data_IF_254741100563
#
_entry.id   IF_254741100563
#
_cell.length_a   1.000
_cell.length_b   1.000
_cell.length_c   1.000
_cell.angle_alpha   90.00
_cell.angle_beta   90.00
_cell.angle_gamma   90.00
#
_symmetry.space_group_name_H-M   'P 1'
#
loop_
_entity.id
_entity.type
_entity.pdbx_description
1 polymer ?
#
# COMPACT_ATOMS: atom_id res chain seq x y z
N UNK A 1 -1.73 -21.75 25.60
CA UNK A 1 -2.88 -21.58 24.57
C UNK A 1 -3.65 -20.66 25.44
N UNK A 2 -3.22 -19.22 25.27
CA UNK A 2 -4.05 -18.19 26.21
C UNK A 2 -5.19 -18.07 25.58
N UNK A 3 -6.53 -18.37 26.20
CA UNK A 3 -8.03 -17.54 25.43
C UNK A 3 -8.02 -16.24 25.22
N UNK A 4 -8.22 -16.47 23.96
CA UNK A 4 -8.35 -15.01 23.29
C UNK A 4 -9.44 -14.49 23.46
N UNK A 5 -9.74 -13.48 24.51
CA UNK A 5 -10.49 -12.86 24.95
C UNK A 5 -11.28 -11.88 24.02
N UNK A 6 -12.31 -12.22 23.60
CA UNK A 6 -13.44 -11.02 22.59
C UNK A 6 -12.68 -9.85 22.83
N UNK A 7 -13.07 -9.96 24.18
CA UNK A 7 -13.09 -8.07 25.18
C UNK A 7 -11.34 -7.53 24.93
N UNK A 8 -10.40 -8.79 24.48
CA UNK A 8 -8.81 -8.02 24.47
C UNK A 8 -8.80 -7.74 22.49
N UNK A 9 -9.65 -8.39 21.42
CA UNK A 9 -9.78 -8.16 20.54
C UNK A 9 -10.28 -6.97 20.34
N UNK A 10 -11.66 -6.36 20.99
CA UNK A 10 -12.39 -5.30 21.20
C UNK A 10 -11.33 -4.06 21.56
N UNK A 11 -10.99 -4.11 22.36
CA UNK A 11 -9.65 -3.30 23.24
C UNK A 11 -8.85 -3.01 22.15
N UNK A 12 -7.91 -4.08 21.51
CA UNK A 12 -7.16 -3.70 20.36
C UNK A 12 -7.75 -2.97 19.21
N UNK A 13 -8.75 -2.91 19.05
CA UNK A 13 -9.25 -2.08 17.84
C UNK A 13 -9.67 -0.68 17.86
N UNK A 14 -10.48 -0.65 19.33
CA UNK A 14 -10.66 0.49 19.98
C UNK A 14 -9.17 1.23 19.73
N UNK A 15 -8.35 0.80 20.72
CA UNK A 15 -7.01 1.59 20.18
C UNK A 15 -6.17 2.36 19.23
N UNK A 16 -6.75 1.14 18.30
CA UNK A 16 -6.03 1.03 16.56
C UNK A 16 -6.87 2.70 16.21
N UNK A 17 -7.76 2.19 16.31
CA UNK A 17 -8.92 3.85 15.98
C UNK A 17 -8.79 4.91 16.77
N UNK A 18 -8.46 4.59 18.01
CA UNK A 18 -8.22 6.13 18.71
C UNK A 18 -6.79 6.57 17.98
N UNK A 19 -5.79 5.65 17.69
CA UNK A 19 -4.65 6.08 17.49
C UNK A 19 -4.92 6.89 15.65
N UNK A 20 -5.75 6.14 14.85
CA UNK A 20 -6.53 6.81 13.39
C UNK A 20 -6.60 7.95 13.57
N UNK A 21 -7.20 8.12 14.80
CA UNK A 21 -8.33 9.61 14.93
C UNK A 21 -7.21 10.82 15.67
N UNK A 22 -6.71 10.29 16.31
CA UNK A 22 -5.05 10.98 16.93
C UNK A 22 -4.21 11.53 15.74
N UNK A 23 -3.65 11.13 15.17
CA UNK A 23 -2.96 11.26 13.81
C UNK A 23 -3.78 12.11 12.91
N UNK A 24 -5.20 11.48 12.32
CA UNK A 24 -5.98 12.62 11.85
C UNK A 24 -6.14 14.12 11.86
N UNK A 25 -6.22 14.50 13.40
CA UNK A 25 -6.00 15.42 14.76
C UNK A 25 -4.82 16.47 14.47
N UNK A 26 -3.84 15.76 14.83
CA UNK A 26 -2.59 15.84 14.93
C UNK A 26 -1.78 16.29 13.84
N UNK A 27 -1.89 15.76 12.43
CA UNK A 27 -1.71 16.22 11.05
C UNK A 27 -1.44 17.13 11.15
N UNK A 28 -2.96 18.01 11.48
CA UNK A 28 -3.02 19.82 10.88
C UNK A 28 -2.47 20.29 12.08
N UNK A 29 -2.00 19.82 13.41
CA UNK A 29 -1.66 20.88 14.47
C UNK A 29 0.41 21.28 14.45
N UNK A 30 0.50 22.71 14.45
CA UNK A 30 1.73 22.63 14.39
C UNK A 30 2.30 22.94 15.79
N UNK A 31 3.90 22.39 15.80
CA UNK A 31 4.68 22.20 14.84
C UNK A 31 4.66 21.01 14.18
N UNK A 32 4.49 21.33 12.57
CA UNK A 32 5.05 20.04 11.97
C UNK A 32 6.49 19.73 12.11
N UNK A 33 6.75 18.41 11.62
CA UNK A 33 7.67 18.10 12.02
C UNK A 33 8.55 17.71 10.58
N UNK A 34 8.78 18.62 9.48
CA UNK A 34 9.14 18.93 8.57
C UNK A 34 10.04 17.81 7.97
N UNK A 35 11.14 18.09 8.66
CA UNK A 35 12.55 16.99 8.53
C UNK A 35 12.67 15.67 8.86
N UNK A 36 11.84 15.37 9.58
CA UNK A 36 11.47 13.84 10.12
C UNK A 36 10.69 13.56 9.13
N UNK A 37 9.44 14.40 8.52
CA UNK A 37 8.63 13.92 7.59
C UNK A 37 9.79 13.35 6.10
N UNK A 38 10.68 14.06 6.09
CA UNK A 38 11.54 13.77 4.41
C UNK A 38 12.45 13.10 4.97
N UNK A 39 13.24 12.47 5.95
CA UNK A 39 13.91 11.61 6.39
C UNK A 39 13.28 10.33 6.36
N UNK A 40 11.91 9.91 6.77
CA UNK A 40 10.67 9.07 6.63
C UNK A 40 10.25 8.53 5.44
N UNK A 41 10.35 9.80 4.53
CA UNK A 41 9.91 9.55 3.43
C UNK A 41 11.22 8.49 2.19
N UNK A 42 12.57 9.13 2.67
CA UNK A 42 13.39 8.74 2.13
C UNK A 42 13.77 6.78 2.35
N UNK A 43 13.49 7.00 4.05
CA UNK A 43 13.85 5.12 4.45
C UNK A 43 13.04 4.76 3.80
N UNK A 44 11.35 5.26 3.81
CA UNK A 44 10.68 4.06 3.53
C UNK A 44 10.98 3.56 1.45
N UNK A 45 11.05 5.14 1.28
CA UNK A 45 11.21 5.04 -0.15
C UNK A 45 12.41 4.01 -0.70
N UNK A 46 13.63 4.18 0.53
CA UNK A 46 15.08 3.72 -0.21
C UNK A 46 14.70 1.77 -0.09
N UNK A 47 13.98 1.41 1.35
CA UNK A 47 13.76 -0.06 1.43
C UNK A 47 12.43 -0.73 0.53
N UNK A 48 11.90 0.31 -0.16
CA UNK A 48 10.45 -0.36 -1.27
C UNK A 48 10.45 0.24 -2.28
N UNK A 49 11.87 0.51 -2.72
CA UNK A 49 11.34 1.31 -4.47
C UNK A 49 12.06 0.18 -5.03
N UNK A 50 13.09 -0.63 -4.68
CA UNK A 50 14.27 -1.80 -5.36
C UNK A 50 13.15 -3.19 -5.40
N UNK A 51 12.38 -3.42 -4.21
CA UNK A 51 11.52 -4.62 -4.25
C UNK A 51 10.22 -4.56 -4.86
N UNK A 52 9.56 -3.47 -5.02
CA UNK A 52 8.82 -2.72 -5.42
C UNK A 52 8.80 -3.50 -7.49
N UNK A 53 9.85 -2.01 -7.75
CA UNK A 53 10.68 -2.66 -9.38
C UNK A 53 10.68 -4.19 -9.50
N UNK A 54 11.86 -5.24 -8.83
CA UNK A 54 11.52 -6.09 -9.33
C UNK A 54 9.91 -7.16 -9.80
N UNK A 55 9.37 -7.01 -7.74
CA UNK A 55 7.75 -7.67 -8.51
C UNK A 55 6.92 -6.95 -9.65
N UNK A 56 6.96 -5.94 -9.51
CA UNK A 56 6.19 -5.02 -10.88
C UNK A 56 6.34 -5.62 -12.34
N UNK A 57 7.41 -5.70 -12.60
CA UNK A 57 7.99 -6.82 -13.84
C UNK A 57 7.14 -7.95 -14.31
N UNK A 58 7.74 -8.91 -13.48
CA UNK A 58 6.98 -10.13 -13.50
C UNK A 58 5.64 -10.25 -13.51
N UNK A 59 4.90 -9.60 -12.44
CA UNK A 59 3.49 -9.33 -12.11
C UNK A 59 2.33 -8.63 -13.06
N UNK A 60 3.16 -7.64 -14.07
CA UNK A 60 2.49 -7.11 -15.35
C UNK A 60 2.79 -8.16 -16.30
N UNK A 61 3.58 -8.74 -16.25
CA UNK A 61 4.09 -10.15 -17.80
C UNK A 61 2.92 -11.26 -17.21
N UNK A 62 2.68 -11.43 -16.29
CA UNK A 62 1.58 -12.80 -15.84
C UNK A 62 0.60 -12.53 -16.80
N UNK A 63 -0.03 -11.25 -15.85
CA UNK A 63 -1.29 -10.61 -16.23
C UNK A 63 -0.95 -9.82 -17.80
N UNK A 64 -0.30 -10.12 -18.47
CA UNK A 64 -0.38 -9.34 -20.03
C UNK A 64 -0.24 -11.16 -20.93
N UNK A 65 0.09 -11.90 -20.06
CA UNK A 65 0.23 -13.38 -20.55
C UNK A 65 -1.28 -13.95 -20.38
N UNK A 66 -1.77 -14.15 -19.85
CA UNK A 66 -2.99 -14.70 -18.80
C UNK A 66 -4.40 -13.75 -19.88
N UNK A 67 -4.03 -12.96 -19.65
CA UNK A 67 -5.09 -12.05 -20.58
C UNK A 67 -5.04 -12.29 -22.41
N UNK A 68 -3.63 -12.10 -22.27
CA UNK A 68 -3.31 -12.17 -23.93
C UNK A 68 -3.66 -13.63 -24.09
N UNK A 69 -3.48 -15.00 -23.53
CA UNK A 69 -4.26 -16.31 -23.57
C UNK A 69 -5.40 -16.35 -23.79
N UNK A 70 -6.37 -15.84 -22.71
CA UNK A 70 -8.08 -15.45 -22.78
C UNK A 70 -8.28 -14.82 -23.83
N UNK A 71 -8.14 -13.81 -24.28
CA UNK A 71 -8.50 -12.68 -25.40
C UNK A 71 -8.27 -13.21 -26.49
N UNK A 72 -7.21 -14.13 -26.67
CA UNK A 72 -6.70 -14.90 -28.57
C UNK A 72 -7.83 -16.03 -28.21
N UNK A 73 -8.13 -17.12 -27.34
CA UNK A 73 -8.73 -18.17 -27.57
C UNK A 73 -10.90 -17.33 -27.66
N UNK A 74 -10.75 -16.33 -27.35
CA UNK A 74 -12.11 -15.51 -27.64
C UNK A 74 -12.03 -14.97 -28.81
N UNK A 75 -11.12 -14.71 -29.38
CA UNK A 75 -11.04 -13.86 -31.04
C UNK A 75 -11.31 -12.59 -30.85
N UNK A 76 -10.86 -12.03 -29.35
CA UNK A 76 -10.83 -10.50 -28.98
C UNK A 76 -9.52 -9.94 -28.85
N UNK A 77 -8.43 -10.44 -29.43
CA UNK A 77 -7.09 -9.73 -29.36
C UNK A 77 -7.35 -8.31 -29.46
N UNK A 78 -7.73 -7.71 -30.20
CA UNK A 78 -7.69 -6.18 -30.28
C UNK A 78 -8.05 -5.55 -28.99
N UNK A 79 -8.57 -6.36 -27.95
CA UNK A 79 -8.92 -5.84 -26.81
C UNK A 79 -7.57 -6.19 -25.74
N UNK A 80 -6.86 -6.95 -26.02
CA UNK A 80 -5.91 -7.53 -24.62
C UNK A 80 -5.23 -6.68 -24.36
N UNK A 81 -4.50 -5.26 -25.13
CA UNK A 81 -4.18 -4.24 -24.52
C UNK A 81 -4.66 -3.34 -23.44
N UNK A 82 -6.01 -2.81 -23.72
CA UNK A 82 -6.91 -2.50 -22.86
C UNK A 82 -7.55 -3.30 -21.37
N UNK A 83 -7.52 -4.47 -21.75
CA UNK A 83 -7.75 -5.75 -20.24
C UNK A 83 -6.81 -5.61 -19.76
N UNK A 84 -5.57 -5.81 -20.16
CA UNK A 84 -3.90 -5.62 -19.40
C UNK A 84 -3.73 -4.24 -18.76
N UNK A 85 -3.68 -3.24 -19.15
CA UNK A 85 -4.08 -2.09 -18.60
C UNK A 85 -4.67 -2.23 -17.45
N UNK A 86 -5.99 -2.07 -17.69
CA UNK A 86 -6.66 -1.98 -16.54
C UNK A 86 -6.80 -2.58 -15.72
N UNK A 87 -6.52 -4.40 -15.90
CA UNK A 87 -6.15 -4.68 -14.61
C UNK A 87 -5.04 -4.70 -14.12
N UNK A 88 -3.65 -3.93 -14.66
CA UNK A 88 -2.92 -3.55 -14.01
C UNK A 88 -3.35 -2.16 -13.21
N UNK A 89 -3.46 -1.37 -13.54
CA UNK A 89 -3.42 -0.12 -12.86
C UNK A 89 -4.75 0.27 -12.44
N UNK A 90 -5.97 -0.48 -11.99
CA UNK A 90 -7.12 -0.87 -11.16
C UNK A 90 -7.03 -1.29 -10.13
N UNK A 91 -5.76 -2.65 -10.28
CA UNK A 91 -6.18 -3.79 -8.97
C UNK A 91 -4.49 -3.89 -8.29
N UNK A 92 -3.78 -4.37 -9.63
CA UNK A 92 -2.62 -5.31 -9.77
C UNK A 92 -1.60 -3.88 -8.90
N UNK A 93 -1.68 -2.80 -9.17
CA UNK A 93 -0.40 -1.54 -9.00
C UNK A 93 -0.74 -1.30 -7.25
N UNK A 94 -2.56 -1.06 -7.55
CA UNK A 94 -2.61 -0.46 -5.74
C UNK A 94 -2.26 -2.03 -5.31
N UNK A 95 -2.59 -3.37 -5.47
CA UNK A 95 -2.09 -4.52 -4.06
C UNK A 95 -0.46 -4.70 -4.14
N UNK A 96 -0.17 -4.51 -5.25
CA UNK A 96 1.49 -4.99 -5.43
C UNK A 96 2.13 -3.76 -4.08
N UNK A 97 1.92 -2.39 -4.15
CA UNK A 97 2.23 -1.45 -3.50
C UNK A 97 1.69 -1.95 -2.00
N UNK A 98 0.29 -1.87 -1.96
CA UNK A 98 0.34 -2.20 -0.12
C UNK A 98 0.99 -3.53 -0.05
N UNK A 99 1.09 -4.53 -0.53
CA UNK A 99 1.91 -5.52 0.02
C UNK A 99 3.33 -4.91 0.34
N UNK A 100 4.04 -4.36 -0.76
CA UNK A 100 5.04 -4.09 -0.28
C UNK A 100 5.11 -2.85 0.81
N UNK A 101 4.54 -1.81 0.72
CA UNK A 101 4.30 -1.27 2.00
C UNK A 101 4.32 -1.73 3.12
N UNK A 102 3.18 -2.49 3.14
CA UNK A 102 2.96 -3.50 4.27
C UNK A 102 3.97 -4.43 4.75
N UNK A 103 4.87 -4.95 3.71
CA UNK A 103 5.42 -5.79 4.20
C UNK A 103 7.04 -5.09 4.32
N UNK A 104 7.50 -4.61 3.95
CA UNK A 104 9.07 -3.77 3.84
C UNK A 104 8.92 -2.41 4.83
N UNK A 105 8.08 -1.35 4.08
CA UNK A 105 8.02 -0.15 4.89
C UNK A 105 7.26 -0.21 6.45
N UNK A 106 6.16 -0.71 6.53
CA UNK A 106 5.52 -1.22 8.06
C UNK A 106 6.09 -2.35 8.66
N UNK A 107 6.78 -3.26 8.29
CA UNK A 107 7.75 -3.99 9.18
C UNK A 107 9.24 -2.77 9.71
N UNK A 108 9.42 -1.86 9.00
CA UNK A 108 10.67 -0.84 8.89
C UNK A 108 9.96 0.26 9.79
N UNK A 109 9.21 0.84 10.16
CA UNK A 109 8.14 1.92 10.67
C UNK A 109 8.49 0.80 12.48
N UNK A 110 7.41 -0.51 12.27
CA UNK A 110 7.09 -1.34 13.60
C UNK A 110 8.41 -1.24 14.24
N UNK A 111 9.36 -1.85 13.63
CA UNK A 111 10.78 -2.30 14.33
C UNK A 111 11.43 -0.97 15.03
N UNK A 112 11.63 0.09 14.30
CA UNK A 112 12.03 1.47 14.41
C UNK A 112 10.94 1.72 16.37
N UNK A 113 9.55 2.47 15.55
CA UNK A 113 9.41 2.81 16.81
C UNK A 113 9.65 1.49 18.26
N UNK A 114 8.84 0.21 18.15
CA UNK A 114 9.32 -0.69 19.10
C UNK A 114 10.63 -1.19 19.22
N UNK A 115 11.85 -0.57 18.78
CA UNK A 115 13.20 -0.76 19.07
C UNK A 115 13.27 0.54 20.46
N UNK A 116 13.04 2.04 19.94
CA UNK A 116 12.87 2.81 21.23
C UNK A 116 11.84 3.13 21.90
N UNK A 117 10.47 2.11 22.14
CA UNK A 117 9.52 1.42 23.23
C UNK A 117 10.61 0.77 24.00
N UNK A 118 11.12 -0.18 23.49
CA UNK A 118 11.94 -1.31 24.24
C UNK A 118 13.13 -0.43 24.97
N UNK A 119 13.86 0.84 24.90
CA UNK A 119 14.78 1.66 25.34
C UNK A 119 14.45 2.86 25.83
N UNK A 120 13.11 2.76 26.40
CA UNK A 120 12.33 3.46 27.30
C UNK A 120 12.04 5.45 26.58
N UNK A 121 12.70 5.30 25.24
CA UNK A 121 12.61 6.28 24.46
C UNK A 121 11.10 7.13 24.38
N UNK A 122 10.33 6.39 24.57
CA UNK A 122 8.90 6.85 24.29
C UNK A 122 7.99 7.16 25.57
N UNK A 123 8.56 6.67 26.36
CA UNK A 123 8.39 6.74 27.85
C UNK A 123 8.74 7.82 28.62
N UNK A 124 10.19 8.29 27.84
CA UNK A 124 10.90 9.29 28.63
C UNK A 124 10.16 10.62 27.72
N UNK A 125 9.96 10.65 26.71
CA UNK A 125 8.90 11.66 25.73
C UNK A 125 7.70 11.84 26.59
N UNK A 126 7.11 11.20 26.84
CA UNK A 126 6.09 11.11 27.72
C UNK A 126 6.04 12.03 29.09
N UNK A 127 6.89 11.63 29.65
CA UNK A 127 7.33 11.92 30.65
C UNK A 127 7.34 13.68 30.79
N UNK A 128 8.67 13.93 29.70
CA UNK A 128 8.97 15.26 29.00
C UNK A 128 7.78 16.12 28.88
N UNK A 129 6.43 15.54 28.23
CA UNK A 129 5.23 15.95 28.08
C UNK A 129 5.19 16.34 26.23
N UNK A 130 6.32 15.36 25.76
CA UNK A 130 6.46 15.42 24.35
C UNK A 130 5.13 14.15 23.97
N UNK A 131 4.09 14.74 23.00
CA UNK A 131 3.63 13.31 22.50
C UNK A 131 4.07 12.47 21.39
N UNK A 132 4.33 11.03 21.81
CA UNK A 132 5.00 10.26 20.72
C UNK A 132 4.16 10.48 19.49
N UNK A 133 2.89 10.68 19.28
CA UNK A 133 2.25 10.19 18.63
C UNK A 133 2.44 11.82 17.38
N UNK A 134 2.40 12.90 18.16
CA UNK A 134 2.83 14.00 17.28
C UNK A 134 4.07 14.29 16.62
N UNK A 135 5.03 13.54 17.51
CA UNK A 135 6.59 13.80 16.96
C UNK A 135 7.18 12.44 15.95
N UNK A 136 6.32 11.31 16.38
CA UNK A 136 7.35 10.06 15.69
C UNK A 136 6.26 9.52 14.64
N UNK A 137 4.77 9.62 15.36
CA UNK A 137 3.86 8.39 14.36
C UNK A 137 3.07 9.59 13.09
N UNK A 138 2.51 10.92 13.31
CA UNK A 138 2.47 11.91 12.30
C UNK A 138 3.38 11.90 11.21
N UNK A 139 4.50 11.94 10.90
CA UNK A 139 5.56 12.19 10.15
C UNK A 139 5.88 10.92 9.33
N UNK A 140 5.59 9.71 10.12
CA UNK A 140 6.11 8.19 9.20
C UNK A 140 4.43 8.19 8.58
N UNK A 141 3.82 8.16 9.05
CA UNK A 141 2.12 8.07 8.30
C UNK A 141 1.90 8.86 6.98
N UNK A 142 2.46 9.95 7.39
CA UNK A 142 1.87 10.91 5.69
C UNK A 142 3.18 10.35 4.94
N UNK A 143 4.42 10.49 5.26
CA UNK A 143 5.33 9.81 4.02
C UNK A 143 5.30 8.80 4.38
N UNK A 144 4.55 7.44 4.60
CA UNK A 144 4.15 6.32 4.28
C UNK A 144 2.83 6.72 3.01
N UNK A 145 1.98 7.55 3.25
CA UNK A 145 0.95 7.81 2.17
C UNK A 145 1.71 8.48 1.01
N UNK A 146 2.48 9.12 1.05
CA UNK A 146 3.19 9.93 -0.28
C UNK A 146 3.97 8.60 -1.23
N UNK A 147 4.47 8.05 0.01
CA UNK A 147 5.63 7.00 -0.74
C UNK A 147 5.03 5.67 -1.42
N UNK A 148 3.35 5.86 -0.79
CA UNK A 148 2.70 4.32 -1.42
C UNK A 148 2.28 4.91 -2.55
N UNK A 149 1.87 6.57 -3.06
CA UNK A 149 1.18 6.98 -4.16
C UNK A 149 2.15 6.94 -5.34
N UNK A 150 3.47 7.72 -4.65
CA UNK A 150 4.80 7.58 -5.61
C UNK A 150 5.12 5.81 -6.37
N UNK A 151 4.68 5.01 -5.54
CA UNK A 151 4.84 3.28 -5.75
C UNK A 151 4.51 2.97 -6.91
N UNK A 152 3.05 3.40 -6.44
CA UNK A 152 1.86 3.04 -6.92
C UNK A 152 1.86 3.44 -8.33
N UNK A 153 2.42 4.91 -8.93
CA UNK A 153 2.46 5.03 -9.95
C UNK A 153 3.86 4.40 -10.58
N UNK A 154 4.79 4.09 -9.80
CA UNK A 154 6.20 3.45 -10.57
C UNK A 154 5.20 2.19 -11.09
N UNK A 155 4.81 1.22 -10.26
CA UNK A 155 4.36 -0.22 -10.69
C UNK A 155 3.11 -0.12 -11.65
N UNK A 156 2.35 0.94 -11.48
CA UNK A 156 1.22 1.14 -13.01
C UNK A 156 2.49 1.66 -14.25
N UNK A 157 3.39 1.68 -14.30
CA UNK A 157 4.33 2.73 -15.19
C UNK A 157 5.34 1.20 -15.77
N UNK A 158 6.05 0.66 -14.61
CA UNK A 158 6.69 -0.55 -15.01
C UNK A 158 5.64 -1.78 -15.12
N UNK A 159 4.68 -1.90 -14.61
CA UNK A 159 4.00 -3.40 -14.74
C UNK A 159 3.31 -3.27 -16.29
N UNK A 160 2.84 -1.61 -16.79
CA UNK A 160 2.04 -1.40 -18.63
C UNK A 160 3.47 -1.77 -19.18
N UNK A 161 4.00 -1.30 -19.01
CA UNK A 161 5.30 -1.35 -19.50
C UNK A 161 6.13 -2.98 -20.20
N UNK A 162 5.93 -3.14 -18.95
CA UNK A 162 6.18 -5.21 -19.02
C UNK A 162 4.94 -5.58 -19.73
N UNK A 163 3.93 -5.66 -19.69
CA UNK A 163 2.60 -6.05 -19.93
C UNK A 163 2.76 -5.76 -21.61
N UNK A 164 3.25 -4.65 -21.83
CA UNK A 164 3.48 -4.13 -23.25
C UNK A 164 4.41 -4.73 -24.17
N UNK A 165 5.43 -5.05 -23.57
CA UNK A 165 7.14 -5.90 -24.06
C UNK A 165 6.37 -7.32 -24.14
N UNK A 166 5.79 -8.05 -23.11
CA UNK A 166 6.19 -9.24 -23.06
C UNK A 166 4.59 -9.67 -24.24
N UNK A 167 3.45 -8.75 -24.50
CA UNK A 167 2.52 -9.06 -25.49
C UNK A 167 2.83 -8.71 -26.70
N UNK A 168 3.91 -7.78 -27.29
CA UNK A 168 4.21 -7.70 -28.37
C UNK A 168 5.37 -8.43 -28.77
N UNK A 169 6.19 -8.82 -27.79
CA UNK A 169 7.19 -9.56 -28.00
C UNK A 169 7.36 -10.94 -28.24
N UNK A 170 6.82 -11.27 -26.97
CA UNK A 170 6.40 -12.63 -26.97
C UNK A 170 5.11 -13.63 -27.48
N UNK A 171 4.23 -12.35 -27.29
CA UNK A 171 2.88 -13.04 -28.00
C UNK A 171 2.63 -12.73 -29.66
N UNK A 172 3.31 -11.85 -30.05
CA UNK A 172 3.36 -11.41 -31.75
C UNK A 172 2.16 -10.67 -31.88
N UNK A 173 1.79 -9.57 -30.45
CA UNK A 173 0.70 -8.34 -30.59
C UNK A 173 1.34 -7.52 -31.34
N UNK A 174 0.29 -6.68 -32.32
CA UNK A 174 1.00 -5.81 -33.13
C UNK A 174 1.00 -4.19 -32.07
N UNK A 175 2.38 -3.78 -32.19
CA UNK A 175 2.37 -2.52 -31.26
C UNK A 175 1.12 -1.61 -31.33
N UNK A 176 0.74 -1.44 -32.79
CA UNK A 176 -0.30 -0.55 -32.99
C UNK A 176 -1.53 -0.91 -32.45
N UNK A 177 -2.27 -2.13 -32.46
CA UNK A 177 -3.60 -2.44 -31.75
C UNK A 177 -3.45 -2.62 -30.38
N UNK A 178 -2.51 -2.56 -29.96
CA UNK A 178 -1.83 -2.82 -28.30
C UNK A 178 -2.54 -0.74 -27.31
N UNK A 179 -1.58 -0.47 -28.12
CA UNK A 179 -2.00 1.04 -27.82
C UNK A 179 -3.14 1.79 -28.49
N UNK A 180 -3.43 1.34 -29.55
CA UNK A 180 -4.61 1.71 -30.05
C UNK A 180 -6.11 1.58 -28.26
N UNK A 181 -5.85 0.29 -28.12
CA UNK A 181 -6.99 -0.59 -27.46
C UNK A 181 -6.82 -0.26 -25.77
N UNK A 182 -5.29 0.39 -25.65
CA UNK A 182 -5.19 0.89 -24.09
C UNK A 182 -5.96 2.32 -24.15
N UNK A 183 -5.78 3.31 -25.09
CA UNK A 183 -6.58 4.47 -25.32
C UNK A 183 -7.52 4.72 -25.53
N UNK A 184 -8.60 3.48 -25.66
CA UNK A 184 -9.41 3.38 -25.99
C UNK A 184 -10.42 3.23 -24.68
N UNK A 185 -10.28 2.47 -24.19
CA UNK A 185 -10.70 2.14 -22.51
C UNK A 185 -10.29 2.34 -21.42
N UNK A 186 -8.92 2.62 -21.36
CA UNK A 186 -8.08 3.31 -19.85
C UNK A 186 -8.93 5.02 -20.12
N UNK A 187 -9.09 5.35 -19.04
CA UNK A 187 -9.77 6.53 -18.07
C UNK A 187 -9.03 6.98 -17.11
N UNK A 188 -8.66 8.33 -17.23
CA UNK A 188 -8.17 8.53 -15.70
C UNK A 188 -8.97 8.69 -14.58
N UNK A 189 -10.59 8.41 -14.68
CA UNK A 189 -10.77 7.58 -13.48
C UNK A 189 -9.90 6.92 -12.73
N UNK A 190 -9.76 6.01 -13.41
CA UNK A 190 -8.74 4.46 -12.95
C UNK A 190 -7.76 4.87 -12.68
N UNK A 191 -7.18 5.85 -12.96
CA UNK A 191 -5.67 5.89 -12.53
C UNK A 191 -5.70 7.07 -11.34
N UNK A 192 -7.10 7.67 -11.05
CA UNK A 192 -7.39 8.43 -9.44
C UNK A 192 -7.52 7.53 -8.43
N UNK A 193 -8.23 6.58 -9.14
CA UNK A 193 -9.13 5.55 -8.15
C UNK A 193 -8.19 4.93 -7.46
N UNK A 194 -7.13 4.24 -8.27
CA UNK A 194 -5.84 3.18 -8.23
C UNK A 194 -4.84 4.41 -7.53
N UNK A 195 -4.52 5.52 -7.69
CA UNK A 195 -3.87 6.46 -6.29
C UNK A 195 -4.50 6.68 -5.25
N UNK A 196 -5.57 6.64 -5.07
CA UNK A 196 -6.79 7.14 -3.33
C UNK A 196 -6.40 5.70 -2.92
N UNK A 197 -6.82 4.38 -3.19
CA UNK A 197 -6.44 3.25 -2.76
C UNK A 197 -5.28 2.97 -1.84
N UNK A 198 -4.13 3.44 -3.10
CA UNK A 198 -2.71 3.02 -2.70
C UNK A 198 -2.32 4.64 -1.40
N UNK A 199 -2.51 5.69 -1.44
CA UNK A 199 -3.18 6.65 0.04
C UNK A 199 -3.49 5.92 0.75
N UNK A 200 -4.88 5.21 0.63
CA UNK A 200 -5.55 4.27 1.92
C UNK A 200 -4.65 3.20 2.56
N UNK A 201 -3.78 2.67 1.33
CA UNK A 201 -3.42 1.59 2.11
C UNK A 201 -1.93 1.86 2.48
N UNK A 202 -1.53 3.01 1.80
CA UNK A 202 -0.17 3.67 2.74
C UNK A 202 -0.37 4.21 4.42
N UNK A 203 -1.70 4.66 4.51
CA UNK A 203 -2.46 4.79 6.18
C UNK A 203 -2.62 3.87 6.95
N UNK A 204 -3.14 2.82 6.16
CA UNK A 204 -3.71 1.68 7.50
C UNK A 204 -2.13 0.88 7.60
N UNK A 205 -1.57 0.89 6.30
CA UNK A 205 -0.21 -0.03 6.99
C UNK A 205 0.81 1.06 8.10
N UNK A 206 0.36 2.26 7.59
CA UNK A 206 1.55 2.82 8.62
C UNK A 206 1.04 3.22 10.37
N UNK A 207 -0.08 3.35 10.11
CA UNK A 207 -0.93 3.33 11.27
C UNK A 207 -0.95 2.06 12.06
N UNK A 208 -1.14 1.07 11.50
CA UNK A 208 -1.09 -0.53 12.04
C UNK A 208 0.26 -0.85 12.66
N UNK A 209 1.28 -0.48 11.64
CA UNK A 209 2.50 -0.67 11.97
C UNK A 209 3.15 0.29 13.21
N UNK A 210 2.76 1.66 13.33
CA UNK A 210 2.96 2.73 14.59
C UNK A 210 2.06 1.84 15.84
N UNK A 211 1.13 1.07 15.50
CA UNK A 211 0.35 0.86 16.93
C UNK A 211 1.06 -0.46 16.95
N UNK A 212 1.30 -1.08 16.73
CA UNK A 212 2.06 -2.18 17.18
C UNK A 212 3.90 -1.84 17.17
N UNK A 213 4.36 -1.72 17.08
CA UNK A 213 5.46 -1.13 17.64
C UNK A 213 5.31 0.21 18.90
N UNK A 214 4.88 0.40 19.01
CA UNK A 214 4.50 2.01 20.12
C UNK A 214 3.80 0.55 21.38
N UNK A 215 3.61 -0.15 21.27
CA UNK A 215 3.07 -1.42 22.25
C UNK A 215 3.63 -2.75 22.27
N UNK A 216 4.78 -2.53 22.02
CA UNK A 216 5.73 -3.83 21.32
C UNK A 216 6.65 -3.55 23.12
N UNK A 217 6.70 -5.07 23.37
CA UNK A 217 7.02 -5.20 24.73
C UNK A 217 7.74 -6.62 24.52
N UNK A 218 8.63 -7.01 25.75
CA UNK A 218 9.46 -7.75 25.79
C UNK A 218 10.79 -8.06 25.34
N UNK A 219 11.48 -6.97 25.05
CA UNK A 219 12.58 -7.00 24.69
C UNK A 219 12.73 -6.85 22.79
N UNK A 220 14.20 -7.73 22.11
CA UNK A 220 13.98 -7.85 20.99
C UNK A 220 12.80 -8.27 20.44
N UNK A 221 12.72 -9.51 21.24
CA UNK A 221 11.73 -10.70 20.58
C UNK A 221 10.15 -10.18 20.66
N UNK A 222 9.93 -9.51 21.42
CA UNK A 222 8.90 -8.29 21.55
C UNK A 222 8.40 -7.57 20.33
N UNK A 223 9.56 -7.21 19.68
CA UNK A 223 9.75 -6.20 18.73
C UNK A 223 9.76 -6.81 17.56
N UNK A 224 10.10 -8.25 17.06
CA UNK A 224 9.88 -9.32 16.37
C UNK A 224 8.65 -9.74 15.89
N UNK A 225 8.18 -9.86 17.22
CA UNK A 225 6.52 -10.07 17.22
C UNK A 225 5.76 -9.25 16.83
N UNK A 226 6.18 -8.34 17.06
CA UNK A 226 4.99 -7.02 16.87
C UNK A 226 4.85 -6.53 15.23
N UNK A 227 6.49 -7.02 14.71
CA UNK A 227 6.30 -7.14 13.25
C UNK A 227 5.60 -7.87 12.88
N UNK A 228 5.78 -8.72 13.07
CA UNK A 228 4.99 -10.15 12.28
C UNK A 228 3.27 -10.11 12.34
N UNK A 229 3.11 -9.46 13.68
CA UNK A 229 1.45 -9.41 13.84
C UNK A 229 1.32 -7.71 12.90
N UNK A 230 2.21 -6.96 12.86
CA UNK A 230 1.82 -5.59 12.10
C UNK A 230 1.36 -6.44 10.75
N UNK A 231 2.37 -6.98 10.36
CA UNK A 231 2.20 -7.24 8.88
C UNK A 231 0.83 -8.39 8.49
N UNK A 232 1.21 -9.14 9.61
CA UNK A 232 -1.22 -10.22 9.14
C UNK A 232 -1.78 -9.61 9.16
N UNK A 233 -1.92 -8.33 10.32
CA UNK A 233 -3.56 -7.29 10.26
C UNK A 233 -3.39 -6.79 9.29
N UNK A 234 -2.32 -5.63 8.99
CA UNK A 234 -2.17 -5.13 7.81
C UNK A 234 -2.51 -5.45 6.09
N UNK A 235 -2.27 -6.25 6.18
CA UNK A 235 -2.54 -7.51 5.12
C UNK A 235 -4.29 -8.21 4.76
N UNK A 236 -4.70 -8.65 6.02
CA UNK A 236 -6.16 -8.32 6.30
C UNK A 236 -7.19 -7.14 6.38
N UNK A 237 -6.74 -5.89 6.78
CA UNK A 237 -7.13 -5.15 6.64
C UNK A 237 -7.60 -4.40 4.99
N UNK A 238 -6.24 -4.76 4.23
CA UNK A 238 -5.64 -4.04 2.93
C UNK A 238 -6.74 -4.67 1.87
N UNK A 239 -7.08 -5.80 2.17
CA UNK A 239 -7.64 -6.85 1.28
C UNK A 239 -9.25 -6.37 1.44
N UNK A 240 -9.89 -6.01 2.32
CA UNK A 240 -10.92 -6.16 2.97
C UNK A 240 -11.10 -5.04 2.46
N UNK A 241 -10.75 -3.94 2.67
CA UNK A 241 -10.81 -2.53 2.28
C UNK A 241 -10.66 -1.99 0.82
N UNK A 242 -9.79 -2.91 -0.10
CA UNK A 242 -9.31 -2.84 -1.03
C UNK A 242 -10.86 -3.58 -1.83
N UNK A 243 -11.49 -4.78 -1.24
CA UNK A 243 -13.00 -4.80 -1.78
C UNK A 243 -13.76 -4.26 -1.57
N UNK A 244 -14.27 -3.59 -0.39
CA UNK A 244 -14.97 -2.20 -0.36
C UNK A 244 -14.79 -0.89 -1.31
N UNK A 245 -13.55 -0.51 -1.33
CA UNK A 245 -13.10 0.51 -2.37
C UNK A 245 -13.39 0.16 -3.95
N UNK A 246 -12.82 -1.10 -4.12
CA UNK A 246 -13.46 -1.74 -5.53
C UNK A 246 -14.93 -1.36 -5.65
N UNK A 247 -15.30 -2.51 -4.58
CA UNK A 247 -17.03 -1.93 -4.86
C UNK A 247 -18.11 -1.20 -5.03
N UNK A 248 -17.41 -0.13 -4.34
CA UNK A 248 -17.72 1.48 -4.33
C UNK A 248 -17.80 2.25 -5.71
N UNK A 249 -16.32 2.09 -6.55
CA UNK A 249 -15.69 2.56 -7.50
C UNK A 249 -16.38 2.11 -8.80
N UNK A 250 -16.85 0.55 -8.82
CA UNK A 250 -18.08 0.12 -9.72
C UNK A 250 -18.93 0.84 -10.17
N UNK A 251 -19.72 1.14 -8.66
CA UNK A 251 -21.02 1.69 -8.50
C UNK A 251 -20.99 3.05 -9.01
N UNK A 252 -20.02 4.01 -8.61
CA UNK A 252 -19.60 5.34 -9.24
C UNK A 252 -19.44 5.54 -10.62
N UNK A 253 -18.23 5.08 -11.00
CA UNK A 253 -17.97 5.05 -12.35
C UNK A 253 -18.88 4.09 -13.61
N UNK A 254 -19.58 4.01 -14.07
CA UNK A 254 -20.36 3.24 -15.23
C UNK A 254 -18.98 2.62 -16.05
N UNK A 255 -19.16 1.72 -16.43
CA UNK A 255 -18.11 1.28 -17.61
C UNK A 255 -19.06 2.10 -18.70
N UNK A 256 -17.78 1.96 -19.50
CA UNK A 256 -17.63 3.13 -21.11
C UNK A 256 -18.63 1.52 -21.91
N UNK A 257 -19.67 2.13 -22.31
CA UNK A 257 -20.73 1.22 -23.34
C UNK A 257 -21.90 0.67 -22.52
N UNK A 258 -21.90 1.27 -21.35
CA UNK A 258 -23.36 0.70 -20.85
C UNK A 258 -24.54 1.88 -21.63
#
# INVERSE_FOLDING_TARGET
>A
MSSFSLTAGISQTGRLFALFLDVARLSFRRPFQGREFVQQAWFIASVTILPTSLVAIPFGAVIALQLGSLTRQLGAQSFTGAASVLAVIREASPIVCALLIAGAGGSAICADLGSRKIRDEIDAMEVLGISPVQRLVVPRVLACMLVAAALNGLVSVVGVAGGYFFNVVLQGGTPGAYLASFSALAQLPDLYAGEFKAVIFGLIAAVVASHKGLNAGGGPKGVGDAVNQSVVITFLLLFFVNFVLTAVYFQVVPPKGS
#
